data_IF_337505634789
#
_entry.id   IF_337505634789
#
_cell.length_a   1.000
_cell.length_b   1.000
_cell.length_c   1.000
_cell.angle_alpha   90.00
_cell.angle_beta   90.00
_cell.angle_gamma   90.00
#
_symmetry.space_group_name_H-M   'P 1'
#
loop_
_entity.id
_entity.type
_entity.pdbx_description
1 polymer ?
#
# COMPACT_ATOMS: atom_id res chain seq x y z
N UNK A 1 -14.50 -2.35 -6.52
CA UNK A 1 -13.67 -3.60 -6.19
C UNK A 1 -13.00 -3.31 -4.30
N UNK A 2 -13.75 -3.75 -3.09
CA UNK A 2 -13.38 -3.18 -1.97
C UNK A 2 -12.00 -4.16 -1.63
N UNK A 3 -11.06 -3.33 -1.52
CA UNK A 3 -9.51 -3.98 -0.86
C UNK A 3 -9.24 -3.46 0.49
N UNK A 4 -9.07 -4.56 1.04
CA UNK A 4 -8.63 -3.94 2.34
C UNK A 4 -7.07 -3.65 2.50
N UNK A 5 -6.73 -2.44 2.79
CA UNK A 5 -5.34 -2.32 3.35
C UNK A 5 -4.69 -1.98 4.63
N UNK A 6 -3.73 -3.10 4.93
CA UNK A 6 -3.56 -3.00 6.37
C UNK A 6 -1.94 -1.40 6.49
N UNK A 7 -2.27 -0.47 7.33
CA UNK A 7 -1.84 0.81 7.44
C UNK A 7 -0.45 0.43 8.62
N UNK A 8 0.59 0.12 8.74
CA UNK A 8 1.45 0.25 9.71
C UNK A 8 1.13 1.61 10.65
N UNK A 9 1.63 1.29 11.82
CA UNK A 9 1.94 2.61 12.76
C UNK A 9 2.43 3.69 12.14
N UNK A 10 3.51 3.34 11.93
CA UNK A 10 4.56 5.09 11.17
C UNK A 10 3.82 5.67 9.97
N UNK A 11 2.82 4.96 9.15
CA UNK A 11 1.79 5.38 8.14
C UNK A 11 0.60 5.90 8.87
N UNK A 12 0.15 5.68 10.32
CA UNK A 12 -1.28 6.06 10.40
C UNK A 12 -1.66 7.35 10.77
N UNK A 13 -1.02 8.54 10.72
CA UNK A 13 -0.75 9.80 11.18
C UNK A 13 -1.21 10.28 9.60
N UNK A 14 -1.03 9.26 8.32
CA UNK A 14 -1.82 10.28 7.02
C UNK A 14 -2.81 9.46 7.07
N UNK A 15 -3.23 8.66 7.65
CA UNK A 15 -4.75 7.42 7.99
C UNK A 15 -5.77 8.33 8.71
N UNK A 16 -5.74 8.92 9.95
CA UNK A 16 -6.41 9.78 10.57
C UNK A 16 -6.17 8.39 11.76
N UNK A 17 -4.88 7.86 11.72
CA UNK A 17 -5.28 7.19 12.65
C UNK A 17 -5.62 5.80 12.55
N UNK A 18 -6.30 5.26 11.33
CA UNK A 18 -6.95 4.38 10.89
C UNK A 18 -5.39 2.89 10.53
N UNK A 19 -5.35 2.01 11.40
CA UNK A 19 -4.50 0.46 11.44
C UNK A 19 -5.26 -0.32 10.07
N UNK A 20 -6.71 0.06 9.36
CA UNK A 20 -7.10 -0.47 8.19
C UNK A 20 -8.30 0.32 7.45
N UNK A 21 -7.79 0.78 6.20
CA UNK A 21 -8.17 1.47 5.60
C UNK A 21 -8.90 0.73 4.26
N UNK A 22 -10.56 0.89 3.75
CA UNK A 22 -11.19 0.10 2.52
C UNK A 22 -10.80 1.06 1.60
N UNK A 23 -10.30 0.57 0.11
CA UNK A 23 -10.06 1.49 -1.46
C UNK A 23 -10.80 1.03 -2.16
N UNK A 24 -10.81 1.47 -3.40
CA UNK A 24 -11.35 0.63 -4.39
C UNK A 24 -10.07 0.94 -5.54
N UNK A 25 -9.40 0.20 -6.50
CA UNK A 25 -8.82 -0.25 -6.83
C UNK A 25 -8.76 -1.25 -8.00
N UNK A 26 -8.19 -1.80 -8.70
CA UNK A 26 -7.71 -2.81 -9.95
C UNK A 26 -6.59 -3.03 -10.18
N UNK A 27 -5.44 -2.38 -9.68
CA UNK A 27 -4.41 -2.61 -9.29
C UNK A 27 -3.34 -1.64 -8.15
N UNK A 28 -2.20 -2.44 -7.46
CA UNK A 28 -1.21 -1.93 -6.32
C UNK A 28 -1.04 -0.32 -6.69
N UNK A 29 -0.79 -0.02 -8.19
CA UNK A 29 -0.34 1.59 -8.63
C UNK A 29 -1.83 2.30 -7.91
N UNK A 30 -3.05 1.54 -8.58
CA UNK A 30 -3.90 2.60 -8.49
C UNK A 30 -4.75 2.64 -6.96
N UNK A 31 -4.20 1.59 -6.08
CA UNK A 31 -4.21 1.64 -4.61
C UNK A 31 -3.52 2.66 -4.03
N UNK A 32 -2.26 3.22 -4.75
CA UNK A 32 -1.32 4.29 -4.03
C UNK A 32 -2.45 5.52 -5.05
N UNK A 33 -2.99 5.39 -5.97
CA UNK A 33 -3.53 7.12 -6.22
C UNK A 33 -5.14 7.17 -5.43
N UNK A 34 -5.56 5.69 -5.01
CA UNK A 34 -6.92 5.59 -4.22
C UNK A 34 -6.45 6.18 -3.06
N UNK A 35 -5.35 5.79 -2.38
CA UNK A 35 -4.87 6.30 -0.81
C UNK A 35 -4.49 7.72 -0.91
N UNK A 36 -3.90 8.11 -1.85
CA UNK A 36 -3.79 9.91 -1.88
C UNK A 36 -4.98 10.63 -1.77
N UNK A 37 -5.96 10.13 -2.74
CA UNK A 37 -7.13 10.69 -2.97
C UNK A 37 -8.05 10.76 -1.57
N UNK A 38 -7.75 10.11 -1.46
CA UNK A 38 -8.46 9.69 0.33
C UNK A 38 -7.69 10.11 1.60
N UNK A 39 -6.32 10.14 1.52
CA UNK A 39 -5.37 10.55 2.61
C UNK A 39 -4.25 11.69 1.91
N UNK A 40 -4.43 12.70 1.96
CA UNK A 40 -3.36 13.55 1.09
C UNK A 40 -2.15 13.52 1.62
N UNK A 41 -0.89 12.82 0.94
CA UNK A 41 0.53 12.97 1.14
C UNK A 41 0.58 11.67 1.68
N UNK A 42 -0.15 10.69 1.98
CA UNK A 42 0.33 9.32 1.88
C UNK A 42 1.44 8.77 1.12
N UNK A 43 0.50 8.98 -0.64
CA UNK A 43 1.75 8.22 -1.56
C UNK A 43 3.11 8.83 -1.12
N UNK A 44 3.16 9.99 -1.05
CA UNK A 44 4.70 10.49 -0.90
C UNK A 44 5.35 9.89 -0.21
N UNK A 45 4.87 9.26 1.34
CA UNK A 45 5.69 8.10 2.15
C UNK A 45 5.54 6.79 1.11
N UNK A 46 4.99 6.35 0.83
CA UNK A 46 4.53 5.40 -0.24
C UNK A 46 5.65 4.77 -1.37
N UNK A 47 5.54 5.88 -2.17
CA UNK A 47 6.81 6.17 -3.58
C UNK A 47 7.22 7.32 -3.65
N UNK A 48 8.54 6.99 -4.60
CA UNK A 48 9.41 8.37 -4.59
C UNK A 48 8.65 9.15 -5.54
N UNK A 49 9.71 9.76 -6.40
CA UNK A 49 9.18 11.02 -7.15
C UNK A 49 9.07 10.59 -8.55
N UNK A 50 9.55 9.24 -9.13
CA UNK A 50 9.05 8.72 -10.07
C UNK A 50 7.77 7.93 -10.22
N UNK A 51 7.04 8.03 -8.87
CA UNK A 51 6.22 6.88 -8.65
C UNK A 51 6.76 5.31 -8.40
N UNK A 52 7.78 4.78 -8.17
CA UNK A 52 7.90 3.44 -7.61
C UNK A 52 7.58 3.33 -6.19
N UNK A 53 7.45 2.43 -5.56
CA UNK A 53 7.40 1.94 -4.27
C UNK A 53 8.99 2.35 -3.77
N UNK A 54 9.01 2.89 -2.44
CA UNK A 54 9.73 3.09 -1.47
C UNK A 54 11.02 1.84 -1.19
N UNK A 55 11.93 1.50 -1.34
CA UNK A 55 13.23 0.27 -0.94
C UNK A 55 12.62 -0.08 0.35
N UNK A 56 12.40 0.99 1.63
CA UNK A 56 12.09 0.86 2.38
C UNK A 56 10.65 0.08 3.19
N UNK A 57 9.68 0.12 2.01
CA UNK A 57 8.67 -0.45 2.08
C UNK A 57 8.30 -1.67 1.33
N UNK A 58 7.69 -2.93 1.85
CA UNK A 58 7.07 -3.83 1.58
C UNK A 58 5.95 -3.99 1.37
N UNK A 59 5.36 -4.72 0.36
CA UNK A 59 4.16 -4.76 -0.23
C UNK A 59 3.48 -5.99 -0.34
N UNK A 60 2.45 -6.30 0.48
CA UNK A 60 1.61 -7.81 0.18
C UNK A 60 0.74 -7.73 -0.33
N UNK A 61 0.25 -8.82 -1.26
CA UNK A 61 -1.60 -8.86 -1.69
C UNK A 61 -1.32 -10.36 -0.84
N UNK A 62 -2.63 -10.73 -0.02
CA UNK A 62 -2.28 -11.80 0.38
C UNK A 62 -1.70 -12.57 1.05
N UNK A 63 -0.57 -11.85 1.89
CA UNK A 63 0.63 -12.55 2.51
C UNK A 63 1.65 -12.50 1.36
N UNK A 64 1.61 -12.25 0.13
CA UNK A 64 2.52 -12.54 -1.18
C UNK A 64 3.10 -11.26 -1.36
N UNK A 65 4.20 -11.15 -1.31
CA UNK A 65 5.30 -9.65 -1.63
C UNK A 65 4.98 -9.58 -3.34
N UNK A 66 4.57 -8.76 -3.76
CA UNK A 66 4.48 -7.85 -5.28
C UNK A 66 5.32 -8.22 -6.23
N UNK A 67 6.75 -8.27 -5.38
CA UNK A 67 7.78 -8.34 -6.11
C UNK A 67 7.84 -9.97 -6.74
N UNK A 68 7.37 -10.69 -6.45
CA UNK A 68 7.72 -12.10 -6.51
C UNK A 68 6.06 -12.29 -7.81
N UNK A 69 4.84 -11.44 -7.76
CA UNK A 69 3.89 -11.13 -8.33
C UNK A 69 4.49 -10.15 -9.70
N UNK A 70 3.76 -9.27 -10.11
CA UNK A 70 3.47 -8.70 -10.48
C UNK A 70 3.55 -6.84 -10.27
N UNK A 71 4.61 -6.69 -9.30
CA UNK A 71 5.35 -5.44 -9.01
C UNK A 71 4.07 -4.46 -9.11
N UNK A 72 3.99 -2.99 -8.70
CA UNK A 72 2.85 -2.06 -9.00
C UNK A 72 1.55 -3.09 -9.99
N UNK A 73 1.81 -3.49 -10.97
CA UNK A 73 0.66 -3.49 -11.56
C UNK A 73 0.38 -5.05 -11.23
N UNK A 74 0.31 -5.69 -10.19
CA UNK A 74 -0.41 -6.90 -9.38
C UNK A 74 -1.76 -6.36 -9.30
N UNK A 75 -2.86 -7.21 -10.27
CA UNK A 75 -4.42 -7.08 -9.84
C UNK A 75 -4.56 -7.37 -8.82
N UNK A 76 -5.86 -6.64 -8.33
CA UNK A 76 -6.32 -6.75 -7.10
C UNK A 76 -7.79 -7.33 -7.12
N UNK A 77 -8.19 -8.00 -6.55
CA UNK A 77 -10.04 -8.74 -6.39
C UNK A 77 -10.59 -8.17 -5.49
N UNK A 78 -12.21 -8.13 -5.32
CA UNK A 78 -12.74 -7.76 -4.13
C UNK A 78 -12.53 -8.84 -3.02
N UNK A 79 -12.18 -8.24 -2.05
CA UNK A 79 -12.19 -8.45 -0.72
C UNK A 79 -10.12 -9.04 -0.62
N UNK A 80 -9.43 -8.67 -1.68
CA UNK A 80 -8.03 -8.83 -1.49
C UNK A 80 -7.61 -8.06 -0.45
N UNK A 81 -6.57 -8.51 0.63
CA UNK A 81 -5.85 -7.93 1.73
C UNK A 81 -4.66 -6.75 0.77
N UNK A 82 -4.09 -6.14 1.24
CA UNK A 82 -3.04 -5.19 0.96
C UNK A 82 -2.14 -4.60 2.16
N UNK A 83 -1.33 -5.44 2.20
CA UNK A 83 -0.33 -4.85 3.68
C UNK A 83 1.02 -3.82 3.23
N UNK A 84 1.13 -2.97 3.95
CA UNK A 84 2.43 -2.43 3.76
C UNK A 84 3.09 -2.80 5.14
N UNK A 85 4.33 -2.95 4.55
CA UNK A 85 5.32 -3.18 6.12
C UNK A 85 6.58 -2.64 5.66
N UNK A 86 7.22 -1.63 6.94
CA UNK A 86 8.28 -1.08 6.88
C UNK A 86 9.19 -1.87 6.88
N UNK A 87 10.58 -2.17 5.90
CA UNK A 87 11.46 -2.95 6.02
C UNK A 87 12.71 -2.81 6.80
N UNK A 88 12.31 -3.52 8.20
CA UNK A 88 13.04 -3.47 9.48
C UNK A 88 14.34 -4.19 8.98
N UNK A 89 15.61 -3.57 9.01
CA UNK A 89 16.71 -4.02 9.36
C UNK A 89 16.55 -4.88 10.55
N UNK A 90 16.89 -5.80 11.03
CA UNK A 90 16.98 -6.62 12.26
C UNK A 90 18.24 -6.56 13.28
N UNK A 91 18.12 -6.31 14.11
CA UNK A 91 19.26 -5.56 14.95
C UNK A 91 19.89 -6.70 15.40
#
# INVERSE_FOLDING_TARGET
MAVKVLIPTTLQTFTNEQATVECSSNNVNELFDSLEASFPGIKGRLCDEQGKPRRFLNFYVNSEDIRFLQGTDTVLQDGDEVSIVPAVAGG
#
